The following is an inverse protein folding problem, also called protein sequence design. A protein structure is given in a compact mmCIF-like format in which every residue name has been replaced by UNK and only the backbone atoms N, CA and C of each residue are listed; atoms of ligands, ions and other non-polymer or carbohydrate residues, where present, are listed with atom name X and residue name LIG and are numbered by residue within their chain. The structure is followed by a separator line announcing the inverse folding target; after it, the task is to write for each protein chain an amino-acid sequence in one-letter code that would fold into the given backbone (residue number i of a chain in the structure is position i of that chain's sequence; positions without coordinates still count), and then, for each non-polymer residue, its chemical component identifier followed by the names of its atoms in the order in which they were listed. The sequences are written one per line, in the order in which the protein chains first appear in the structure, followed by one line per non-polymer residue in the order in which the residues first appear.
data_IF_855221904409
#
_entry.id   IF_855221904409
#
_cell.length_a   1.000
_cell.length_b   1.000
_cell.length_c   1.000
_cell.angle_alpha   90.00
_cell.angle_beta   90.00
_cell.angle_gamma   90.00
#
_symmetry.space_group_name_H-M   'P 1'
#
loop_
_entity.id
_entity.type
_entity.pdbx_description
1 polymer ?
#
# COMPACT_ATOMS: atom_id res chain seq x y z
N UNK A 1 -30.35 -5.12 34.24
CA UNK A 1 -29.14 -3.42 34.53
C UNK A 1 -28.52 -3.82 33.15
N UNK A 2 -28.50 -2.81 32.11
CA UNK A 2 -28.12 -2.91 30.80
C UNK A 2 -26.60 -2.68 30.58
N UNK A 3 -25.71 -3.06 30.70
CA UNK A 3 -24.08 -2.36 30.43
C UNK A 3 -24.14 -1.89 29.03
N UNK A 4 -24.32 -0.74 29.10
CA UNK A 4 -24.13 0.34 27.32
C UNK A 4 -22.50 0.58 27.43
N UNK A 5 -22.06 -0.65 26.78
CA UNK A 5 -20.55 -0.33 26.30
C UNK A 5 -19.97 0.64 25.22
N UNK A 6 -19.52 1.66 26.18
CA UNK A 6 -18.99 2.88 25.63
C UNK A 6 -18.12 2.87 24.58
N UNK A 7 -18.59 2.68 22.77
CA UNK A 7 -17.66 2.43 21.87
C UNK A 7 -16.54 3.49 22.06
N UNK A 8 -15.59 2.87 22.23
CA UNK A 8 -13.81 3.22 22.38
C UNK A 8 -13.88 4.56 20.75
N UNK A 9 -13.61 5.82 21.04
CA UNK A 9 -13.46 6.11 20.05
C UNK A 9 -12.38 5.80 18.98
N UNK A 10 -12.41 5.12 18.04
CA UNK A 10 -11.15 4.38 17.31
C UNK A 10 -9.65 5.96 17.14
N UNK A 11 -8.91 6.10 17.53
CA UNK A 11 -7.76 7.11 17.27
C UNK A 11 -7.80 6.97 15.71
N UNK A 12 -7.28 8.20 14.75
CA UNK A 12 -7.13 8.00 13.69
C UNK A 12 -6.16 7.48 13.28
N UNK A 13 -6.09 6.80 12.14
CA UNK A 13 -5.26 5.58 11.81
C UNK A 13 -3.47 6.61 11.39
N UNK A 14 -2.58 6.70 11.68
CA UNK A 14 -1.18 6.98 11.88
C UNK A 14 -0.79 6.59 10.43
N UNK A 15 -1.01 5.72 9.83
CA UNK A 15 -0.30 5.64 8.89
C UNK A 15 0.09 4.02 9.11
N UNK A 16 1.43 3.39 8.24
CA UNK A 16 2.18 2.14 8.52
C UNK A 16 3.65 2.77 8.52
N UNK A 17 4.42 1.82 9.26
CA UNK A 17 5.91 2.68 9.76
C UNK A 17 6.86 2.59 8.13
N UNK A 18 6.76 3.63 7.09
CA UNK A 18 7.50 3.36 6.24
C UNK A 18 8.50 3.29 6.04
N UNK A 19 9.00 3.88 7.18
CA UNK A 19 10.52 3.82 7.40
C UNK A 19 11.27 2.44 7.96
N UNK A 20 10.68 1.96 8.39
CA UNK A 20 10.89 0.25 8.84
C UNK A 20 10.73 -0.38 7.70
N UNK A 21 9.53 -0.15 6.80
CA UNK A 21 9.48 -1.16 5.42
C UNK A 21 10.36 -1.03 4.31
N UNK A 22 10.83 0.39 4.51
CA UNK A 22 11.97 0.58 3.25
C UNK A 22 13.48 0.38 3.70
N UNK A 23 14.01 0.08 5.13
CA UNK A 23 14.71 -0.70 5.71
C UNK A 23 14.89 -2.23 5.55
N UNK A 24 13.58 -2.51 5.58
CA UNK A 24 13.45 -4.03 4.96
C UNK A 24 13.32 -4.69 4.09
N UNK A 25 12.91 -3.40 3.40
CA UNK A 25 13.05 -3.85 1.35
C UNK A 25 14.53 -3.73 0.68
N UNK A 26 14.95 -2.82 1.30
CA UNK A 26 16.61 -2.51 1.20
C UNK A 26 17.42 -3.97 1.24
N UNK A 27 16.97 -4.35 3.18
CA UNK A 27 17.64 -5.56 3.17
C UNK A 27 17.20 -6.62 2.35
N UNK A 28 16.06 -6.73 2.11
CA UNK A 28 15.71 -7.59 0.65
C UNK A 28 16.45 -7.86 -0.36
N UNK A 29 16.31 -6.75 -0.92
CA UNK A 29 16.78 -6.05 -2.73
C UNK A 29 18.53 -6.02 -2.38
N UNK A 30 19.08 -6.20 -1.05
CA UNK A 30 20.80 -6.29 -1.19
C UNK A 30 20.97 -8.19 -1.09
N UNK A 31 19.85 -8.48 -0.98
CA UNK A 31 19.79 -10.04 -0.39
C UNK A 31 19.38 -10.80 -1.23
N UNK A 32 19.18 -9.92 -2.47
CA UNK A 32 18.44 -10.27 -3.81
C UNK A 32 17.61 -11.31 -4.10
N UNK A 33 16.57 -10.66 -2.87
CA UNK A 33 15.35 -11.78 -2.51
C UNK A 33 14.09 -10.50 -3.07
N UNK A 34 14.49 -10.96 -4.26
CA UNK A 34 13.15 -9.91 -4.75
C UNK A 34 11.58 -9.82 -4.50
N UNK A 35 11.54 -11.28 -5.08
CA UNK A 35 9.99 -12.20 -4.83
C UNK A 35 9.44 -11.67 -3.47
N UNK A 36 10.45 -11.92 -2.51
CA UNK A 36 9.64 -11.93 -0.78
C UNK A 36 9.74 -10.45 -0.59
N UNK A 37 10.34 -9.43 -1.20
CA UNK A 37 10.55 -7.68 -0.78
C UNK A 37 9.07 -7.68 -1.81
N UNK A 38 8.65 -7.93 -3.25
CA UNK A 38 7.31 -7.66 -3.52
C UNK A 38 6.19 -8.06 -3.07
N UNK A 39 6.18 -9.27 -2.33
CA UNK A 39 5.09 -10.01 -1.33
C UNK A 39 4.68 -9.34 -0.14
N UNK A 40 6.17 -8.77 0.44
CA UNK A 40 5.95 -7.95 1.69
C UNK A 40 5.57 -6.75 1.61
N UNK A 41 5.84 -5.71 0.44
CA UNK A 41 5.14 -4.93 -0.07
C UNK A 41 3.82 -4.69 -0.06
N UNK A 42 3.37 -5.79 -0.91
CA UNK A 42 2.00 -5.87 -1.59
C UNK A 42 1.02 -6.08 0.28
N UNK A 43 1.79 -7.21 1.46
CA UNK A 43 1.07 -7.14 2.20
C UNK A 43 1.23 -5.98 3.27
N UNK A 44 1.96 -4.88 2.97
CA UNK A 44 2.04 -3.36 3.97
C UNK A 44 0.94 -2.62 3.32
N UNK A 45 0.30 -2.74 1.82
CA UNK A 45 -0.45 -2.06 1.25
C UNK A 45 -2.03 -2.93 1.83
N UNK A 46 -2.22 -3.53 1.71
CA UNK A 46 -3.47 -4.31 2.79
C UNK A 46 -3.50 -3.47 3.92
N UNK A 47 -2.57 -3.60 4.94
CA UNK A 47 -2.45 -3.58 6.40
C UNK A 47 -2.87 -2.12 5.99
N UNK A 48 -2.23 -0.99 4.91
CA UNK A 48 -2.54 0.31 4.67
C UNK A 48 -3.51 0.37 4.10
N UNK A 49 -4.44 -0.03 3.80
CA UNK A 49 -6.31 0.22 3.07
C UNK A 49 -6.84 -1.10 3.99
N UNK A 50 -6.49 -1.55 5.23
CA UNK A 50 -7.31 -1.72 6.12
C UNK A 50 -7.36 -0.66 6.96
N UNK A 51 -6.21 -0.09 7.29
CA UNK A 51 -5.81 0.87 8.40
C UNK A 51 -6.46 2.15 8.20
N UNK A 52 -6.58 2.56 6.96
CA UNK A 52 -7.07 3.81 6.37
C UNK A 52 -8.35 3.63 6.04
N UNK A 53 -8.52 3.05 5.20
CA UNK A 53 -10.25 2.52 4.92
C UNK A 53 -10.98 2.47 5.71
N UNK A 54 -10.24 1.00 6.11
CA UNK A 54 -11.36 -0.23 7.18
C UNK A 54 -12.06 -0.96 5.97
N UNK A 55 -11.28 -1.10 5.07
CA UNK A 55 -11.48 -2.49 4.16
C UNK A 55 -10.50 -3.42 3.84
N UNK A 56 -10.69 -4.15 4.72
CA UNK A 56 -9.74 -5.19 4.61
C UNK A 56 -10.17 -6.30 3.62
N UNK A 57 -9.15 -7.05 2.81
CA UNK A 57 -9.40 -8.30 2.12
C UNK A 57 -10.28 -9.47 2.87
N UNK A 58 -11.08 -9.99 1.57
CA UNK A 58 -11.75 -10.68 2.86
C UNK A 58 -11.09 -12.20 2.08
N UNK A 59 -11.06 -12.90 3.09
CA UNK A 59 -10.36 -14.41 2.98
C UNK A 59 -10.62 -15.12 1.51
N UNK A 60 -12.28 -15.46 0.80
CA UNK A 60 -12.18 -16.12 -0.12
C UNK A 60 -12.00 -14.63 -1.33
N UNK A 61 -11.30 -13.87 -1.03
CA UNK A 61 -11.20 -12.79 -2.29
C UNK A 61 -9.76 -13.21 -2.45
N UNK A 62 -9.59 -13.33 -4.48
CA UNK A 62 -8.26 -13.35 -5.15
C UNK A 62 -8.06 -12.15 -4.62
N UNK A 63 -6.47 -11.86 -5.46
CA UNK A 63 -5.80 -10.28 -4.76
C UNK A 63 -6.50 -9.51 -6.16
N UNK A 64 -6.86 -10.17 -7.62
CA UNK A 64 -7.28 -9.27 -8.63
C UNK A 64 -8.84 -8.84 -8.29
N UNK A 65 -9.82 -9.48 -7.59
CA UNK A 65 -10.84 -9.23 -7.10
C UNK A 65 -11.00 -7.71 -6.09
N UNK A 66 -9.55 -7.93 -5.58
CA UNK A 66 -9.88 -6.91 -4.17
C UNK A 66 -9.54 -5.76 -4.87
N UNK A 67 -8.24 -6.02 -5.88
CA UNK A 67 -7.90 -5.15 -5.95
C UNK A 67 -9.29 -4.06 -7.57
N UNK A 68 -9.74 -5.12 -8.12
CA UNK A 68 -11.06 -4.44 -8.59
C UNK A 68 -11.99 -3.63 -7.59
N UNK A 69 -12.15 -3.95 -6.28
CA UNK A 69 -13.21 -3.41 -5.23
C UNK A 69 -12.48 -2.25 -4.96
N UNK A 70 -11.41 -2.24 -4.97
CA UNK A 70 -10.17 -1.14 -4.43
C UNK A 70 -10.52 0.37 -5.24
N UNK A 71 -10.13 -0.46 -6.72
CA UNK A 71 -10.88 0.98 -7.72
C UNK A 71 -12.32 1.44 -7.67
N UNK A 72 -13.46 0.71 -7.68
CA UNK A 72 -14.89 0.97 -7.52
C UNK A 72 -15.00 1.43 -6.62
N UNK A 73 -14.36 1.06 -5.12
CA UNK A 73 -15.42 1.20 -4.11
C UNK A 73 -14.13 2.54 -3.20
N UNK A 74 -12.40 2.73 -3.52
CA UNK A 74 -12.21 3.57 -2.89
C UNK A 74 -11.44 4.51 -3.99
N UNK A 75 -11.68 4.47 -4.96
CA UNK A 75 -11.08 5.16 -6.49
C UNK A 75 -9.52 4.67 -6.41
N UNK A 76 -8.76 4.38 -5.97
CA UNK A 76 -7.77 3.88 -6.26
C UNK A 76 -7.36 3.98 -7.83
N UNK A 77 -6.24 4.58 -8.12
CA UNK A 77 -6.41 4.88 -9.92
C UNK A 77 -5.79 2.88 -10.34
N UNK A 78 -6.41 2.56 -11.37
CA UNK A 78 -6.04 1.05 -11.78
C UNK A 78 -4.62 1.42 -12.62
N UNK A 79 -4.19 2.21 -12.71
CA UNK A 79 -2.99 2.21 -13.56
C UNK A 79 -1.99 1.93 -12.90
N UNK A 80 -2.27 2.33 -11.51
CA UNK A 80 -1.48 2.22 -10.23
C UNK A 80 -1.83 0.43 -9.84
N UNK A 81 -2.84 0.47 -8.84
CA UNK A 81 -3.03 -0.82 -8.13
C UNK A 81 -2.86 -1.81 -9.56
N UNK A 82 -3.45 -2.36 -10.76
CA UNK A 82 -3.29 -3.46 -11.36
C UNK A 82 -1.78 -4.09 -11.17
N UNK A 83 -1.19 -3.05 -12.20
CA UNK A 83 0.07 -3.59 -11.84
C UNK A 83 0.69 -4.07 -11.19
N UNK A 84 0.63 -3.11 -10.19
CA UNK A 84 0.80 -3.77 -8.89
C UNK A 84 0.75 -5.26 -8.01
N UNK A 85 -0.85 -5.61 -8.19
CA UNK A 85 -1.79 -7.05 -8.01
C UNK A 85 -0.67 -8.26 -9.01
N UNK A 86 -0.22 -7.42 -10.15
CA UNK A 86 0.23 -8.36 -11.26
C UNK A 86 1.15 -8.82 -10.95
N UNK A 87 1.92 -7.78 -10.78
CA UNK A 87 3.64 -8.12 -10.20
C UNK A 87 3.12 -8.94 -8.77
N UNK A 88 3.03 -8.91 -7.91
CA UNK A 88 2.63 -9.39 -6.69
C UNK A 88 1.85 -11.17 -7.00
N UNK A 89 1.04 -11.32 -7.93
CA UNK A 89 0.26 -12.57 -8.43
C UNK A 89 1.97 -13.47 -8.68
N UNK A 90 2.29 -12.60 -9.89
CA UNK A 90 3.67 -13.13 -10.54
C UNK A 90 4.87 -13.56 -9.35
N UNK A 91 4.84 -12.27 -8.29
CA UNK A 91 5.89 -12.92 -7.07
C UNK A 91 5.53 -14.22 -6.61
N UNK A 92 4.01 -14.35 -6.09
CA UNK A 92 4.01 -15.30 -5.40
C UNK A 92 3.15 -16.65 -5.66
N UNK A 93 3.25 -16.92 -7.19
CA UNK A 93 2.80 -17.66 -7.80
C UNK A 93 3.56 -18.17 -9.49
N UNK A 94 3.88 -17.13 -9.64
CA UNK A 94 5.02 -17.23 -11.13
C UNK A 94 6.04 -18.49 -10.92
N UNK A 95 6.71 -18.83 -12.27
CA UNK A 95 7.67 -20.51 -12.15
C UNK A 95 8.85 -19.59 -12.17
N UNK A 96 9.05 -18.61 -12.45
CA UNK A 96 10.11 -17.37 -13.18
C UNK A 96 10.52 -16.58 -11.70
N UNK A 97 12.01 -16.38 -11.54
CA UNK A 97 12.59 -16.01 -10.65
C UNK A 97 12.16 -14.51 -10.81
N UNK A 98 11.66 -13.79 -10.05
CA UNK A 98 11.92 -12.04 -9.97
C UNK A 98 12.55 -11.28 -10.39
N UNK A 99 13.22 -10.40 -10.94
CA UNK A 99 13.96 -9.63 -11.28
C UNK A 99 14.19 -8.35 -10.64
N UNK A 100 14.98 -7.35 -10.79
CA UNK A 100 15.59 -6.77 -10.36
C UNK A 100 14.38 -5.24 -10.87
N UNK A 101 14.19 -5.23 -11.92
CA UNK A 101 13.36 -3.84 -12.84
C UNK A 101 12.07 -4.05 -12.31
N UNK A 102 11.30 -5.55 -12.18
CA UNK A 102 10.23 -5.71 -11.66
C UNK A 102 10.10 -5.60 -10.08
N UNK A 103 11.42 -5.57 -9.21
CA UNK A 103 11.27 -5.17 -7.69
C UNK A 103 11.22 -3.89 -8.06
N UNK A 104 11.82 -3.10 -8.79
CA UNK A 104 12.01 -1.32 -8.73
C UNK A 104 10.58 -1.21 -9.07
N UNK A 105 10.17 -1.50 -10.25
CA UNK A 105 8.53 -1.33 -10.74
C UNK A 105 7.35 -1.39 -9.49
N UNK A 106 7.37 -2.61 -8.91
CA UNK A 106 6.71 -3.47 -7.40
C UNK A 106 7.19 -2.20 -6.39
N UNK A 107 8.25 -1.48 -6.35
CA UNK A 107 8.55 -0.77 -5.00
C UNK A 107 7.84 0.74 -5.14
N UNK A 108 8.03 1.08 -6.56
CA UNK A 108 7.61 2.85 -6.77
C UNK A 108 6.32 2.66 -7.02
N UNK A 109 5.41 1.41 -7.35
CA UNK A 109 4.14 1.09 -7.41
C UNK A 109 3.19 1.40 -6.00
N UNK A 110 4.28 0.38 -4.85
CA UNK A 110 3.71 0.89 -3.58
C UNK A 110 4.15 1.95 -2.83
N UNK A 111 4.98 2.83 -3.16
CA UNK A 111 4.96 4.29 -3.00
C UNK A 111 4.28 4.56 -3.24
N UNK A 112 4.12 5.23 -4.83
CA UNK A 112 3.00 6.03 -5.01
C UNK A 112 1.45 5.50 -4.24
N UNK A 113 0.89 4.31 -4.48
CA UNK A 113 -0.11 3.75 -3.47
C UNK A 113 0.06 4.28 -1.95
N UNK A 114 1.04 4.44 -1.37
CA UNK A 114 1.13 4.90 -0.41
C UNK A 114 0.96 6.31 0.05
N UNK A 115 1.72 7.43 -1.12
CA UNK A 115 1.32 8.35 -0.91
C UNK A 115 -0.11 8.95 -1.14
N UNK A 116 -0.60 8.52 -2.67
CA UNK A 116 -1.84 8.54 -2.92
C UNK A 116 -3.17 8.45 -1.64
N UNK A 117 -2.73 7.50 -0.89
CA UNK A 117 -3.68 7.15 0.37
C UNK A 117 -3.75 8.38 1.10
N UNK A 118 -2.21 8.49 1.56
CA UNK A 118 -1.75 8.86 2.68
C UNK A 118 -1.72 10.51 2.65
N UNK A 119 -1.90 10.71 1.37
CA UNK A 119 -2.42 12.06 0.52
C UNK A 119 -1.02 12.95 0.41
N UNK A 120 -0.10 11.96 0.01
CA UNK A 120 1.37 12.98 -0.35
C UNK A 120 2.08 13.70 0.71
N UNK A 121 3.63 13.88 0.38
CA UNK A 121 3.85 15.45 1.19
C UNK A 121 2.82 16.62 0.83
N UNK A 122 2.74 17.01 1.24
CA UNK A 122 2.06 18.15 1.40
C UNK A 122 2.84 19.26 0.58
N UNK A 123 3.02 19.45 -0.79
CA UNK A 123 3.96 20.39 -1.27
C UNK A 123 3.17 22.01 -0.32
N UNK A 124 4.31 22.53 0.14
CA UNK A 124 3.62 23.88 1.13
C UNK A 124 2.91 24.19 0.51
N UNK A 125 1.99 25.47 0.85
CA UNK A 125 1.40 26.30 -0.09
C UNK A 125 2.82 27.64 0.24
N UNK A 126 3.60 27.51 -1.04
CA UNK A 126 4.36 28.76 -1.21
C UNK A 126 3.89 29.72 -0.67
N UNK A 127 4.21 31.00 0.12
CA UNK A 127 3.87 32.20 0.99
C UNK A 127 3.61 32.85 -0.59
N UNK A 128 2.20 33.47 -0.58
CA UNK A 128 2.29 34.85 -1.38
C UNK A 128 2.52 35.90 -0.62
N UNK A 129 3.31 35.85 -0.37
CA UNK A 129 3.68 37.40 0.05
C UNK A 129 3.85 38.40 -1.47
N UNK A 130 3.10 38.94 -1.51
CA UNK A 130 3.52 40.70 -3.08
C UNK A 130 1.37 40.90 -2.81
N UNK A 131 1.25 42.09 -2.39
CA UNK A 131 2.57 43.04 -2.58
C UNK A 131 1.66 44.42 -2.34
N UNK A 132 1.14 45.40 -1.56
CA UNK A 132 0.85 46.93 -2.08
C UNK A 132 1.11 47.29 -0.56
#
# INVERSE_FOLDING_TARGET
MSRRQKKKKKGKFQGINLDFIKAKLTSLQQGKRFQEAIIYAYYNYLQLIQGFYNAPRRPSQTAREYAMDTVKKLKIPPAVIYPFTTLFEEARFGKKPMDVNQYNEALKLFLTLNDLIMGGPKQGGTQGASGA
#
